data_IF_863209501702
#
_entry.id   IF_863209501702
#
_cell.length_a   1.000
_cell.length_b   1.000
_cell.length_c   1.000
_cell.angle_alpha   90.00
_cell.angle_beta   90.00
_cell.angle_gamma   90.00
#
_symmetry.space_group_name_H-M   'P 1'
#
loop_
_entity.id
_entity.type
_entity.pdbx_description
1 polymer ?
#
# COMPACT_ATOMS: atom_id res chain seq x y z
N UNK A 1 15.09 -9.78 -19.17
CA UNK A 1 14.22 -8.28 -19.61
C UNK A 1 13.11 -8.38 -19.92
N UNK A 2 12.84 -8.56 -21.66
CA UNK A 2 11.73 -8.13 -22.08
C UNK A 2 10.38 -9.47 -21.93
N UNK A 3 10.91 -10.77 -21.62
CA UNK A 3 10.33 -11.96 -20.83
C UNK A 3 9.61 -11.72 -19.49
N UNK A 4 10.29 -10.87 -18.65
CA UNK A 4 9.69 -10.41 -17.44
C UNK A 4 9.11 -9.33 -17.36
N UNK A 5 8.86 -8.54 -18.51
CA UNK A 5 8.03 -7.17 -18.56
C UNK A 5 6.84 -7.67 -19.69
N UNK A 6 6.74 -8.78 -20.52
CA UNK A 6 5.30 -9.64 -20.57
C UNK A 6 5.03 -10.48 -19.62
N UNK A 7 5.58 -11.07 -18.53
CA UNK A 7 4.91 -11.47 -17.44
C UNK A 7 4.26 -10.90 -16.35
N UNK A 8 5.03 -9.38 -15.95
CA UNK A 8 4.04 -8.39 -15.13
C UNK A 8 2.97 -7.83 -16.23
N UNK A 9 3.38 -7.61 -17.29
CA UNK A 9 1.91 -7.59 -18.24
C UNK A 9 0.47 -8.42 -17.85
N UNK A 10 1.41 -9.45 -17.86
CA UNK A 10 0.34 -10.57 -17.76
C UNK A 10 -0.22 -10.82 -16.39
N UNK A 11 0.11 -10.66 -15.67
CA UNK A 11 -0.44 -10.88 -14.18
C UNK A 11 -0.75 -9.21 -13.71
N UNK A 12 -0.49 -7.88 -14.38
CA UNK A 12 -1.55 -6.51 -14.96
C UNK A 12 -0.97 -5.61 -13.46
N UNK A 13 0.67 -6.51 -12.88
CA UNK A 13 1.57 -5.48 -12.16
C UNK A 13 2.37 -4.44 -13.04
N UNK A 14 2.54 -4.38 -14.00
CA UNK A 14 3.29 -3.49 -15.19
C UNK A 14 2.54 -3.01 -16.44
N UNK A 15 1.41 -2.02 -16.03
CA UNK A 15 1.35 -1.48 -17.49
C UNK A 15 1.52 -0.81 -18.07
N UNK A 16 2.86 -1.20 -18.71
CA UNK A 16 3.81 0.10 -19.46
C UNK A 16 3.25 -0.31 -21.05
N UNK A 17 2.92 0.96 -21.68
CA UNK A 17 2.72 1.06 -23.21
C UNK A 17 3.81 0.48 -24.06
N UNK A 18 5.41 0.39 -23.50
CA UNK A 18 6.09 0.00 -24.22
C UNK A 18 6.37 -1.60 -24.30
N UNK A 19 5.66 -2.36 -23.02
CA UNK A 19 5.63 -4.00 -22.97
C UNK A 19 4.03 -4.19 -24.44
N UNK A 20 3.16 -3.29 -24.02
CA UNK A 20 2.41 -3.47 -25.39
C UNK A 20 2.44 -3.41 -26.39
N UNK A 21 3.46 -2.28 -27.07
CA UNK A 21 3.65 -2.40 -28.24
C UNK A 21 4.97 -3.21 -28.15
N UNK A 22 6.07 -3.75 -27.65
CA UNK A 22 6.66 -4.60 -27.95
C UNK A 22 5.93 -6.12 -28.55
N UNK A 23 4.86 -6.66 -27.55
CA UNK A 23 3.98 -7.95 -28.08
C UNK A 23 3.28 -7.33 -29.29
N UNK A 24 2.50 -5.79 -29.55
CA UNK A 24 1.93 -5.91 -31.25
C UNK A 24 2.87 -6.52 -32.58
N UNK A 25 4.35 -5.83 -31.96
CA UNK A 25 5.26 -6.01 -33.43
C UNK A 25 6.02 -7.05 -33.41
N UNK A 26 6.13 -7.50 -32.48
CA UNK A 26 6.90 -9.12 -32.49
C UNK A 26 6.28 -10.20 -32.30
N UNK A 27 6.30 -11.29 -33.59
CA UNK A 27 6.01 -12.79 -33.42
C UNK A 27 6.71 -13.28 -32.56
N UNK A 28 7.32 -13.42 -31.83
CA UNK A 28 8.04 -14.06 -31.07
C UNK A 28 7.20 -13.92 -29.23
N UNK A 29 7.58 -12.69 -29.43
CA UNK A 29 6.75 -12.31 -28.41
C UNK A 29 4.97 -12.25 -27.87
N UNK A 30 4.52 -12.14 -29.24
CA UNK A 30 2.84 -13.05 -29.13
C UNK A 30 3.25 -14.38 -29.16
N UNK A 31 3.94 -15.18 -29.29
CA UNK A 31 4.07 -16.27 -29.60
C UNK A 31 4.10 -16.62 -27.91
N UNK A 32 4.71 -16.21 -27.26
CA UNK A 32 5.73 -16.64 -25.58
C UNK A 32 3.92 -15.73 -25.00
N UNK A 33 3.54 -14.72 -25.56
CA UNK A 33 2.36 -14.47 -24.52
C UNK A 33 1.17 -15.37 -25.16
N UNK A 34 0.86 -16.16 -26.00
CA UNK A 34 -0.14 -17.27 -26.45
C UNK A 34 0.27 -18.67 -25.39
N UNK A 35 1.68 -18.43 -25.24
CA UNK A 35 2.36 -19.51 -24.57
C UNK A 35 2.03 -19.83 -22.70
N UNK A 36 1.63 -18.42 -22.41
CA UNK A 36 1.60 -18.16 -20.89
C UNK A 36 -0.01 -17.93 -20.85
N UNK A 37 -0.30 -17.42 -21.38
CA UNK A 37 -2.36 -17.67 -21.03
C UNK A 37 -2.42 -19.54 -21.38
N UNK A 38 -2.24 -20.06 -21.99
CA UNK A 38 -2.34 -21.43 -22.44
C UNK A 38 -1.97 -22.26 -21.22
N UNK A 39 -0.63 -22.34 -20.62
CA UNK A 39 -0.26 -22.62 -19.46
C UNK A 39 -1.33 -22.32 -18.41
N UNK A 40 -1.66 -21.07 -18.59
CA UNK A 40 -2.62 -20.27 -17.02
C UNK A 40 -3.77 -20.88 -17.36
N UNK A 41 -4.50 -21.36 -18.21
CA UNK A 41 -5.87 -21.71 -18.55
C UNK A 41 -6.15 -23.23 -18.15
N UNK A 42 -4.62 -23.84 -18.64
CA UNK A 42 -4.89 -25.20 -18.30
C UNK A 42 -4.14 -25.35 -16.81
N UNK A 43 -3.53 -24.47 -16.29
CA UNK A 43 -3.47 -25.03 -15.02
C UNK A 43 -4.69 -24.59 -13.68
N UNK A 44 -5.92 -23.72 -14.50
CA UNK A 44 -7.10 -23.50 -13.69
C UNK A 44 -8.08 -24.61 -14.21
N UNK A 45 -7.53 -25.34 -15.12
CA UNK A 45 -9.02 -25.73 -15.67
C UNK A 45 -9.96 -25.58 -16.40
N UNK A 46 -9.60 -24.20 -17.23
CA UNK A 46 -10.13 -22.91 -18.20
C UNK A 46 -9.70 -23.84 -19.40
N UNK A 47 -9.83 -24.72 -19.67
CA UNK A 47 -9.86 -25.49 -21.09
C UNK A 47 -10.54 -26.76 -21.48
N UNK A 48 -11.37 -26.76 -22.65
CA UNK A 48 -12.74 -27.38 -23.19
C UNK A 48 -11.92 -28.70 -23.45
N UNK A 49 -12.16 -29.82 -23.81
CA UNK A 49 -12.03 -31.10 -24.39
C UNK A 49 -10.90 -31.15 -25.66
N UNK A 50 -11.38 -30.03 -26.47
CA UNK A 50 -10.93 -29.78 -27.45
C UNK A 50 -9.87 -28.52 -27.48
N UNK A 51 -8.44 -28.12 -28.05
CA UNK A 51 -7.82 -27.39 -27.75
C UNK A 51 -7.93 -26.98 -29.46
N UNK A 52 -8.69 -25.75 -29.45
CA UNK A 52 -8.02 -24.88 -30.60
C UNK A 52 -7.26 -23.59 -30.63
N UNK A 53 -6.05 -23.84 -31.22
CA UNK A 53 -5.02 -22.79 -31.17
C UNK A 53 -4.88 -21.96 -32.27
N UNK A 54 -5.91 -21.75 -33.57
CA UNK A 54 -5.95 -21.20 -34.31
C UNK A 54 -7.15 -19.70 -34.37
N UNK A 55 -7.75 -19.90 -33.09
CA UNK A 55 -9.13 -18.66 -33.07
C UNK A 55 -8.21 -17.68 -33.24
N UNK A 56 -7.23 -17.04 -32.84
CA UNK A 56 -6.89 -15.65 -32.52
C UNK A 56 -6.33 -15.30 -34.18
N UNK A 57 -6.10 -16.33 -34.60
CA UNK A 57 -5.74 -16.04 -36.42
C UNK A 57 -6.95 -15.64 -37.15
N UNK A 58 -7.97 -16.62 -36.93
CA UNK A 58 -9.07 -16.29 -37.34
C UNK A 58 -9.89 -15.31 -37.19
N UNK A 59 -10.22 -14.76 -35.79
CA UNK A 59 -10.86 -13.36 -35.54
C UNK A 59 -9.85 -12.47 -36.28
N UNK A 60 -8.01 -12.20 -36.35
CA UNK A 60 -7.65 -11.13 -36.68
C UNK A 60 -7.98 -11.10 -38.38
N UNK A 61 -8.27 -12.61 -38.87
CA UNK A 61 -8.65 -12.53 -40.21
C UNK A 61 -10.19 -11.60 -40.81
N UNK A 62 -10.85 -11.76 -39.59
CA UNK A 62 -12.13 -11.32 -39.84
C UNK A 62 -12.24 -10.19 -39.70
N UNK A 63 -11.54 -9.33 -38.54
CA UNK A 63 -11.33 -8.18 -38.11
C UNK A 63 -10.54 -7.37 -39.32
N UNK A 64 -10.04 -7.79 -39.93
CA UNK A 64 -9.51 -7.05 -40.83
C UNK A 64 -10.37 -6.64 -42.02
N UNK A 65 -11.15 -7.64 -42.29
CA UNK A 65 -12.64 -7.56 -43.53
C UNK A 65 -13.61 -6.28 -42.84
N UNK A 66 -13.82 -6.18 -41.64
CA UNK A 66 -14.29 -5.58 -40.97
C UNK A 66 -14.47 -4.41 -41.40
N UNK A 67 -15.20 -3.42 -41.72
CA UNK A 67 -15.38 -1.83 -42.42
C UNK A 67 -15.06 -1.04 -40.83
N UNK A 68 -14.34 -0.03 -41.11
CA UNK A 68 -14.13 0.30 -39.73
C UNK A 68 -14.99 1.79 -39.58
N UNK A 69 -16.09 1.33 -38.76
CA UNK A 69 -17.37 1.84 -38.19
C UNK A 69 -16.75 3.15 -37.33
N UNK A 70 -15.90 4.57 -38.24
CA UNK A 70 -15.84 5.72 -37.27
C UNK A 70 -17.32 5.95 -36.76
N UNK A 71 -17.70 5.85 -35.61
CA UNK A 71 -19.00 6.53 -35.06
C UNK A 71 -18.53 7.73 -34.47
N UNK A 72 -18.50 8.62 -35.07
CA UNK A 72 -18.38 10.18 -34.06
C UNK A 72 -19.31 10.50 -32.99
N UNK A 73 -20.66 9.60 -32.97
CA UNK A 73 -21.64 10.11 -31.96
C UNK A 73 -21.35 8.72 -30.51
N UNK A 74 -19.98 8.23 -30.72
CA UNK A 74 -19.72 7.18 -29.63
C UNK A 74 -19.64 8.62 -28.79
N UNK A 75 -20.44 8.15 -27.13
CA UNK A 75 -20.86 9.18 -26.61
C UNK A 75 -19.24 9.35 -25.64
N UNK A 76 -19.01 10.52 -25.82
CA UNK A 76 -17.64 11.61 -25.05
C UNK A 76 -17.95 11.21 -23.53
N UNK A 77 -17.38 9.88 -22.74
CA UNK A 77 -17.31 9.71 -22.08
C UNK A 77 -17.14 11.66 -21.08
N UNK A 78 -17.99 12.18 -20.17
CA UNK A 78 -17.66 13.23 -19.51
C UNK A 78 -16.81 13.29 -18.89
N UNK A 79 -15.42 13.62 -19.36
CA UNK A 79 -14.27 14.02 -18.59
C UNK A 79 -14.77 15.31 -17.89
N UNK A 80 -14.60 15.42 -16.42
CA UNK A 80 -14.32 16.60 -15.89
C UNK A 80 -14.15 17.43 -16.38
N UNK A 81 -14.34 18.82 -16.87
CA UNK A 81 -14.12 19.75 -17.64
C UNK A 81 -12.99 20.48 -16.05
N UNK A 82 -12.31 21.52 -16.47
CA UNK A 82 -11.54 21.67 -15.68
C UNK A 82 -12.02 22.43 -14.13
N UNK A 83 -13.04 23.53 -14.92
CA UNK A 83 -14.12 23.98 -13.94
C UNK A 83 -14.79 23.74 -13.00
N UNK A 84 -15.21 22.59 -13.22
CA UNK A 84 -15.73 21.73 -11.46
C UNK A 84 -14.68 21.21 -10.56
N UNK A 85 -13.45 21.46 -10.76
CA UNK A 85 -12.44 21.13 -9.93
C UNK A 85 -12.36 22.46 -8.49
N UNK A 86 -12.97 23.53 -9.43
CA UNK A 86 -12.63 24.85 -8.31
C UNK A 86 -13.81 24.88 -6.93
N UNK A 87 -15.03 23.91 -7.91
CA UNK A 87 -16.01 24.25 -7.23
C UNK A 87 -16.09 23.00 -6.22
N UNK A 88 -15.28 22.07 -6.08
CA UNK A 88 -15.44 20.78 -4.80
C UNK A 88 -15.28 21.61 -3.73
N UNK A 89 -16.28 21.27 -2.43
CA UNK A 89 -15.87 21.65 -1.29
C UNK A 89 -14.43 21.22 -0.61
N UNK A 90 -14.04 20.17 -0.93
CA UNK A 90 -12.72 19.87 -0.68
C UNK A 90 -11.44 21.19 -1.04
N UNK A 91 -11.52 22.00 -1.99
CA UNK A 91 -10.43 23.24 -1.52
C UNK A 91 -11.06 24.43 -0.78
N UNK A 92 -11.95 24.34 -0.42
CA UNK A 92 -12.86 25.50 0.67
C UNK A 92 -12.14 25.07 2.22
N UNK A 93 -12.01 23.97 2.32
CA UNK A 93 -11.00 22.98 3.61
C UNK A 93 -9.36 22.95 3.76
N UNK A 94 -9.08 23.33 2.67
CA UNK A 94 -7.63 23.38 1.81
C UNK A 94 -7.22 24.99 2.10
N UNK A 95 -8.47 25.42 2.11
CA UNK A 95 -8.23 27.07 1.96
C UNK A 95 -7.84 27.76 3.69
N UNK A 96 -8.46 26.79 4.86
CA UNK A 96 -8.47 27.21 5.55
C UNK A 96 -7.25 27.13 6.53
N UNK A 97 -6.37 25.80 5.85
CA UNK A 97 -5.27 26.03 6.41
C UNK A 97 -4.06 26.50 5.85
N UNK A 98 -4.18 27.29 5.17
CA UNK A 98 -3.59 28.51 4.30
C UNK A 98 -2.54 29.28 5.49
N UNK A 99 -3.49 29.62 6.28
CA UNK A 99 -3.30 30.49 7.59
C UNK A 99 -2.19 30.06 8.61
N UNK A 100 -2.35 28.80 8.79
CA UNK A 100 -1.67 28.21 9.91
C UNK A 100 -0.24 27.36 8.96
N UNK A 101 -0.08 27.23 7.47
CA UNK A 101 0.90 27.33 7.14
C UNK A 101 1.73 28.38 6.81
N UNK A 102 1.63 29.63 6.41
CA UNK A 102 2.27 30.78 6.62
C UNK A 102 2.90 31.46 7.95
N UNK A 103 1.79 30.69 9.07
CA UNK A 103 2.71 31.07 10.33
C UNK A 103 4.05 30.08 10.47
N UNK A 104 3.91 28.67 10.01
CA UNK A 104 4.88 27.78 10.20
C UNK A 104 5.69 27.62 9.19
N UNK A 105 5.72 28.32 7.49
CA UNK A 105 6.65 29.45 7.12
C UNK A 105 7.84 29.90 7.50
N UNK A 106 6.83 31.34 7.82
CA UNK A 106 7.80 32.18 8.77
C UNK A 106 8.88 31.63 10.01
N UNK A 107 7.85 30.72 10.96
CA UNK A 107 8.96 30.56 12.12
C UNK A 107 9.80 29.64 11.58
N UNK A 108 9.82 28.77 10.42
CA UNK A 108 10.78 27.67 10.19
C UNK A 108 11.48 28.14 9.22
N UNK A 109 11.62 29.73 8.27
CA UNK A 109 12.71 30.61 7.60
C UNK A 109 13.76 31.26 8.74
N UNK A 110 12.99 31.51 9.81
CA UNK A 110 13.87 32.70 10.76
C UNK A 110 14.78 31.55 11.53
N UNK A 111 14.10 30.54 12.03
CA UNK A 111 14.76 29.07 12.55
C UNK A 111 16.02 28.63 11.36
N UNK A 112 15.95 28.68 10.13
CA UNK A 112 17.01 28.10 9.33
C UNK A 112 17.71 28.92 8.76
N UNK A 113 17.36 30.30 9.17
CA UNK A 113 18.48 31.74 8.56
C UNK A 113 19.27 31.66 9.93
N UNK A 114 18.76 31.11 11.17
CA UNK A 114 20.01 31.50 12.47
C UNK A 114 20.33 29.88 12.55
N UNK A 115 20.34 28.70 12.05
CA UNK A 115 21.14 27.80 11.78
C UNK A 115 22.10 28.01 11.11
N UNK A 116 21.64 28.15 9.90
CA UNK A 116 22.57 28.53 8.73
C UNK A 116 23.65 30.00 9.26
N UNK A 117 23.42 30.58 9.71
CA UNK A 117 24.08 32.38 10.15
C UNK A 117 24.81 31.55 11.12
N UNK A 118 25.04 30.67 12.25
CA UNK A 118 25.86 30.08 13.58
C UNK A 118 27.02 29.09 12.80
N UNK A 119 26.12 28.46 11.60
CA UNK A 119 27.43 27.80 11.04
C UNK A 119 27.77 28.76 10.26
N UNK A 120 27.31 29.55 9.48
CA UNK A 120 28.64 30.15 8.22
C UNK A 120 29.59 31.06 9.03
N UNK A 121 29.03 31.52 10.52
CA UNK A 121 30.22 32.01 11.23
C UNK A 121 30.82 31.48 11.46
N UNK A 122 31.22 30.02 11.92
CA UNK A 122 32.21 29.18 12.40
C UNK A 122 33.54 28.49 11.63
N UNK A 123 32.32 28.53 10.13
CA UNK A 123 33.29 28.57 9.21
C UNK A 123 33.81 29.04 8.46
N UNK A 124 34.30 30.33 8.98
CA UNK A 124 35.02 31.57 7.91
C UNK A 124 36.20 31.56 9.02
N UNK A 125 36.57 30.44 9.92
CA UNK A 125 37.56 30.76 11.04
C UNK A 125 38.39 29.51 10.42
N UNK A 126 38.43 28.24 9.36
CA UNK A 126 39.45 27.29 8.42
C UNK A 126 38.80 27.14 7.02
N UNK A 127 40.06 27.81 6.29
CA UNK A 127 39.67 27.55 4.53
C UNK A 127 40.67 25.98 4.47
N UNK A 128 39.82 25.06 3.42
CA UNK A 128 40.23 23.51 3.00
C UNK A 128 40.43 22.59 4.29
N UNK A 129 39.26 21.62 4.05
CA UNK A 129 39.94 20.16 3.49
C UNK A 129 38.12 19.74 3.43
N UNK A 130 38.10 19.02 2.32
CA UNK A 130 37.46 17.68 1.74
C UNK A 130 35.74 17.57 1.98
N UNK A 131 34.78 17.39 0.90
CA UNK A 131 33.67 17.09 0.83
C UNK A 131 33.04 15.54 1.69
N UNK A 132 33.89 15.09 2.78
CA UNK A 132 33.20 13.79 3.46
C UNK A 132 31.67 14.21 4.17
N UNK A 133 31.16 13.53 3.59
CA UNK A 133 29.56 13.36 4.33
C UNK A 133 30.15 12.22 5.71
N UNK A 134 30.72 12.67 6.00
CA UNK A 134 30.98 11.70 7.46
C UNK A 134 29.46 11.94 7.76
N UNK A 135 29.11 10.88 7.96
CA UNK A 135 27.68 10.84 9.45
C UNK A 135 27.81 11.50 10.48
N UNK A 136 27.35 11.96 11.22
CA UNK A 136 27.04 12.08 12.36
C UNK A 136 26.83 10.75 13.21
N UNK A 137 28.09 10.28 13.65
CA UNK A 137 27.96 9.27 14.34
C UNK A 137 26.54 10.12 15.97
N UNK A 138 25.94 9.13 15.53
CA UNK A 138 24.94 9.24 16.98
C UNK A 138 25.25 8.97 17.88
N UNK A 139 26.00 9.47 18.80
CA UNK A 139 26.22 9.23 19.95
C UNK A 139 25.50 9.77 21.00
N UNK A 140 24.01 8.84 20.88
CA UNK A 140 22.99 8.70 21.83
C UNK A 140 23.55 8.69 23.38
N UNK A 141 23.64 9.15 24.21
CA UNK A 141 23.81 9.83 25.27
C UNK A 141 22.44 9.72 25.61
N UNK A 142 21.29 9.07 26.17
CA UNK A 142 19.56 9.32 26.34
C UNK A 142 19.88 10.65 27.23
N UNK A 143 19.57 11.79 26.64
CA UNK A 143 18.77 12.82 27.11
C UNK A 143 17.43 13.05 26.89
N UNK A 144 16.88 12.39 27.43
CA UNK A 144 15.63 12.40 28.15
C UNK A 144 14.68 12.51 27.12
N UNK A 145 14.10 11.35 27.03
CA UNK A 145 12.25 11.17 25.99
C UNK A 145 12.34 9.58 25.62
N UNK A 146 11.46 8.68 26.60
CA UNK A 146 11.01 7.49 26.13
C UNK A 146 10.57 6.81 24.73
N UNK A 147 11.09 5.98 24.87
CA UNK A 147 11.33 4.58 23.75
C UNK A 147 10.06 3.81 23.94
N UNK A 148 8.93 3.91 23.27
CA UNK A 148 8.39 2.81 23.90
C UNK A 148 8.91 1.49 23.04
N UNK A 149 9.65 0.48 24.09
CA UNK A 149 9.76 -0.94 23.34
C UNK A 149 8.24 -1.60 23.32
N UNK A 150 8.13 -2.47 22.18
CA UNK A 150 7.35 -3.50 22.37
C UNK A 150 8.18 -4.50 23.12
N UNK A 151 7.70 -4.75 24.59
CA UNK A 151 7.54 -6.18 25.33
C UNK A 151 8.97 -6.29 25.66
N UNK A 152 9.25 -5.91 27.31
CA UNK A 152 9.78 -6.73 28.12
C UNK A 152 10.11 -5.82 29.57
N UNK A 153 9.17 -6.03 30.61
CA UNK A 153 8.77 -5.14 31.98
C UNK A 153 10.47 -5.67 32.49
N UNK A 154 10.90 -4.36 32.88
CA UNK A 154 12.03 -3.96 33.89
C UNK A 154 11.70 -3.15 34.72
N UNK A 155 11.97 -3.34 36.31
CA UNK A 155 11.82 -2.79 37.20
C UNK A 155 13.08 -2.08 37.22
N UNK A 156 12.95 -0.26 37.48
CA UNK A 156 13.58 0.41 38.36
C UNK A 156 13.44 2.08 37.92
N UNK A 157 13.03 2.70 38.51
CA UNK A 157 13.45 3.95 39.36
C UNK A 157 14.68 5.12 38.28
N UNK A 158 14.46 6.21 37.94
CA UNK A 158 14.31 6.96 39.29
C UNK A 158 13.30 8.39 38.32
N UNK A 159 12.07 9.00 39.55
CA UNK A 159 11.41 10.21 38.84
C UNK A 159 12.48 11.58 38.34
N UNK A 160 12.06 12.61 37.05
CA UNK A 160 11.75 13.63 37.15
C UNK A 160 11.18 14.09 35.58
N UNK A 161 10.31 14.42 35.31
CA UNK A 161 9.63 14.76 33.98
C UNK A 161 9.31 13.78 33.42
N UNK A 162 7.59 13.09 33.63
CA UNK A 162 7.17 12.64 33.15
C UNK A 162 6.74 11.39 33.16
N UNK A 163 5.95 11.38 34.95
CA UNK A 163 4.90 10.51 35.33
C UNK A 163 3.73 10.35 34.83
N UNK A 164 3.51 11.48 34.29
CA UNK A 164 2.18 11.30 33.95
C UNK A 164 1.64 10.37 32.75
N UNK A 165 3.00 10.45 31.83
CA UNK A 165 2.90 10.56 30.39
C UNK A 165 2.73 8.30 30.63
N UNK A 166 3.90 8.26 31.49
CA UNK A 166 4.20 6.79 32.07
C UNK A 166 3.07 6.44 32.40
N UNK A 167 2.48 7.12 33.30
CA UNK A 167 1.03 6.26 34.23
C UNK A 167 -0.06 5.82 32.65
N UNK A 168 0.21 6.82 31.81
CA UNK A 168 -1.67 6.67 31.66
C UNK A 168 -0.94 5.44 30.19
N UNK A 169 1.51 5.34 29.69
CA UNK A 169 0.85 4.62 28.88
C UNK A 169 1.22 2.84 29.65
N UNK A 170 1.24 3.09 31.04
CA UNK A 170 0.99 1.75 31.88
C UNK A 170 -0.31 1.49 31.76
N UNK A 171 -1.21 2.65 32.25
CA UNK A 171 -2.72 1.78 32.17
C UNK A 171 -3.15 1.91 30.77
N UNK A 172 -2.50 2.38 29.65
CA UNK A 172 -3.05 1.67 28.32
C UNK A 172 -2.94 -0.16 27.96
N UNK A 173 -1.45 0.02 28.64
CA UNK A 173 -0.93 -1.69 28.23
C UNK A 173 -1.81 -2.15 29.20
N UNK A 174 -2.13 -2.16 30.28
CA UNK A 174 -3.04 -2.96 31.26
C UNK A 174 -4.50 -3.35 30.72
N UNK A 175 -4.96 -2.18 30.00
CA UNK A 175 -6.08 -2.49 29.16
C UNK A 175 -6.22 -3.46 28.31
N UNK A 176 -5.14 -3.47 27.22
CA UNK A 176 -4.51 -4.00 26.32
C UNK A 176 -4.64 -5.70 26.72
N UNK A 177 -3.76 -5.63 27.69
CA UNK A 177 -3.90 -7.56 27.99
C UNK A 177 -5.09 -7.95 28.68
N UNK A 178 -6.33 -7.35 29.16
CA UNK A 178 -7.10 -7.02 29.98
C UNK A 178 -7.94 -7.51 28.09
N UNK A 179 -7.97 -6.68 27.84
CA UNK A 179 -8.54 -7.32 26.05
C UNK A 179 -8.33 -8.28 25.22
N UNK A 180 -7.10 -8.78 25.69
CA UNK A 180 -6.08 -9.82 24.91
C UNK A 180 -6.99 -11.16 25.49
N UNK A 181 -6.94 -11.11 27.34
CA UNK A 181 -7.32 -11.64 27.62
C UNK A 181 -9.14 -12.41 27.61
N UNK A 182 -9.44 -11.40 27.43
CA UNK A 182 -11.05 -11.48 27.02
C UNK A 182 -11.44 -12.00 25.44
N UNK A 183 -10.45 -11.68 24.99
CA UNK A 183 -10.67 -11.98 23.33
C UNK A 183 -10.82 -13.64 23.37
N UNK A 184 -9.70 -14.11 23.99
CA UNK A 184 -9.41 -15.14 23.67
C UNK A 184 -10.38 -16.25 24.74
N UNK A 185 -11.04 -15.71 25.50
CA UNK A 185 -11.94 -16.37 26.36
C UNK A 185 -13.04 -16.46 25.49
N UNK A 186 -13.92 -15.35 24.53
CA UNK A 186 -14.92 -15.30 23.70
C UNK A 186 -14.44 -16.49 22.76
N UNK A 187 -13.27 -16.29 21.98
CA UNK A 187 -13.06 -16.92 21.28
C UNK A 187 -13.10 -18.42 21.37
N UNK A 188 -13.31 -19.02 22.63
CA UNK A 188 -13.41 -20.37 23.42
C UNK A 188 -14.80 -20.32 23.13
N UNK A 189 -15.42 -19.88 23.93
CA UNK A 189 -16.45 -19.48 23.98
C UNK A 189 -17.44 -20.15 22.80
N UNK A 190 -17.44 -18.90 21.86
CA UNK A 190 -17.71 -18.68 20.34
C UNK A 190 -17.17 -20.67 19.48
N UNK A 191 -16.18 -21.14 19.79
CA UNK A 191 -15.93 -21.71 19.70
C UNK A 191 -16.62 -23.08 19.77
N UNK A 192 -16.78 -23.30 21.21
CA UNK A 192 -17.34 -24.31 21.77
C UNK A 192 -18.62 -24.40 21.19
N UNK A 193 -19.42 -23.05 21.71
CA UNK A 193 -21.39 -23.21 20.38
C UNK A 193 -21.14 -23.73 19.71
N UNK A 194 -20.23 -23.10 18.75
CA UNK A 194 -20.25 -23.87 17.27
C UNK A 194 -19.94 -25.00 17.09
N UNK A 195 -19.29 -25.65 18.44
CA UNK A 195 -19.49 -27.66 18.19
C UNK A 195 -20.37 -27.69 18.60
N UNK A 196 -21.12 -27.54 19.43
CA UNK A 196 -22.49 -28.22 20.17
C UNK A 196 -23.39 -28.12 19.37
N UNK A 197 -23.65 -26.99 18.89
CA UNK A 197 -24.52 -26.56 17.71
C UNK A 197 -24.22 -27.90 16.52
N UNK A 198 -23.25 -28.25 15.80
CA UNK A 198 -23.26 -29.03 14.80
C UNK A 198 -22.99 -29.95 15.46
N UNK A 199 -22.90 -30.34 16.94
CA UNK A 199 -22.80 -32.31 17.60
C UNK A 199 -24.57 -32.33 17.75
N UNK A 200 -25.48 -31.18 17.79
CA UNK A 200 -27.06 -30.92 17.85
C UNK A 200 -27.48 -31.61 17.00
N UNK A 201 -27.23 -30.81 15.67
CA UNK A 201 -27.79 -31.00 14.21
C UNK A 201 -27.68 -32.47 13.68
N UNK A 202 -25.94 -32.87 14.01
CA UNK A 202 -26.25 -34.24 13.59
C UNK A 202 -26.54 -35.19 14.11
N UNK A 203 -27.26 -35.34 15.60
CA UNK A 203 -28.03 -35.72 16.32
C UNK A 203 -29.27 -36.28 16.18
N UNK A 204 -29.63 -34.83 15.77
CA UNK A 204 -31.33 -34.38 14.92
C UNK A 204 -31.43 -35.14 13.58
N UNK A 205 -30.67 -34.90 12.86
CA UNK A 205 -30.33 -36.28 11.34
C UNK A 205 -30.52 -37.41 11.62
N UNK A 206 -29.85 -38.37 12.36
CA UNK A 206 -30.21 -39.21 12.92
C UNK A 206 -31.05 -39.99 13.82
N UNK A 207 -32.23 -39.11 14.06
CA UNK A 207 -33.35 -39.46 14.31
C UNK A 207 -34.55 -39.28 13.71
N UNK A 208 -34.23 -38.40 12.67
CA UNK A 208 -35.30 -38.45 11.83
C UNK A 208 -35.23 -39.46 10.15
N UNK A 209 -34.31 -40.31 10.70
CA UNK A 209 -34.06 -41.41 9.61
C UNK A 209 -34.03 -42.79 10.00
N UNK A 210 -34.73 -42.96 11.13
CA UNK A 210 -35.57 -43.86 11.08
C UNK A 210 -36.80 -44.03 11.57
#
# INVERSE_FOLDING_TARGET
MQREKLSALMDGEALDSEAVHLVSEDAIMQKQWERYHLVRDVLRGDVGDVLHLDIASQVALALEKEPVHINPAAVPESQPKPETWANMPFWNKIRTWKSQITQIGVAACVSLSVIIGVQHYNNDSNSETENQFEAPAFNTLPVMGATSTVGLATPAEEETFGSDLNMRVRESNKRIDAMLQQYELDRRIHFERNRDVTQANQLLEEQVSQ
#
